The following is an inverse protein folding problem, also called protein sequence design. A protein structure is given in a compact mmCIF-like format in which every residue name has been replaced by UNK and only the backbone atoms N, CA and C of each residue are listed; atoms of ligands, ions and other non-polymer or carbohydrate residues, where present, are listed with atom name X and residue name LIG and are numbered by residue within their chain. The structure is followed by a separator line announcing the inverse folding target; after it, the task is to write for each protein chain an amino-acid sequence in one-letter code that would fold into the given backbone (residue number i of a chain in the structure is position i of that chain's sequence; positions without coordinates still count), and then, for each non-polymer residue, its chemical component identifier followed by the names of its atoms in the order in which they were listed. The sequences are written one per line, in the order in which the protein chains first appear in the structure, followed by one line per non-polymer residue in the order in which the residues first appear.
data_IF_433067850990
#
_entry.id   IF_433067850990
#
_cell.length_a   1.000
_cell.length_b   1.000
_cell.length_c   1.000
_cell.angle_alpha   90.00
_cell.angle_beta   90.00
_cell.angle_gamma   90.00
#
_symmetry.space_group_name_H-M   'P 1'
#
loop_
_entity.id
_entity.type
_entity.pdbx_description
1 polymer ?
#
# COMPACT_ATOMS: atom_id res chain seq x y z
N UNK A 1 -12.43 -13.75 10.99
CA UNK A 1 -11.59 -12.85 11.62
C UNK A 1 -12.29 -11.97 12.74
N UNK A 2 -12.31 -12.28 13.44
CA UNK A 2 -13.33 -11.44 14.48
C UNK A 2 -13.14 -10.38 15.08
N UNK A 3 -12.89 -9.30 14.67
CA UNK A 3 -12.32 -7.68 15.34
C UNK A 3 -13.27 -7.43 16.80
N UNK A 4 -14.16 -8.13 16.73
CA UNK A 4 -15.46 -7.68 17.65
C UNK A 4 -15.12 -8.19 19.13
N UNK A 5 -14.06 -8.97 19.56
CA UNK A 5 -13.67 -9.78 20.43
C UNK A 5 -12.92 -9.17 21.78
N UNK A 6 -11.96 -8.64 21.22
CA UNK A 6 -10.57 -8.00 21.62
C UNK A 6 -11.01 -6.80 22.52
N UNK A 7 -10.86 -7.10 24.06
CA UNK A 7 -11.15 -6.75 25.39
C UNK A 7 -9.98 -5.55 25.46
N UNK A 8 -10.20 -4.50 25.84
CA UNK A 8 -8.86 -3.98 25.98
C UNK A 8 -8.89 -3.09 27.50
N UNK A 9 -7.84 -3.23 28.11
CA UNK A 9 -7.70 -3.13 29.77
C UNK A 9 -7.06 -2.18 29.96
N UNK A 10 -6.11 -1.13 29.49
CA UNK A 10 -5.50 0.09 29.46
C UNK A 10 -5.80 0.62 28.16
N UNK A 11 -5.55 1.70 28.58
CA UNK A 11 -5.75 3.25 27.29
C UNK A 11 -4.20 2.82 26.51
N UNK A 12 -3.37 2.24 26.89
CA UNK A 12 -2.04 1.74 26.50
C UNK A 12 -2.51 1.07 25.39
N UNK A 13 -2.88 -0.21 25.78
CA UNK A 13 -3.46 -1.26 24.62
C UNK A 13 -4.36 -0.19 23.48
N UNK A 14 -5.15 0.09 23.72
CA UNK A 14 -5.86 1.04 22.50
C UNK A 14 -4.82 1.87 22.09
N UNK A 15 -3.98 2.55 22.65
CA UNK A 15 -2.96 3.21 21.44
C UNK A 15 -2.22 2.54 20.96
N UNK A 16 -1.77 1.52 21.33
CA UNK A 16 -0.74 0.57 20.62
C UNK A 16 -1.68 -0.05 19.75
N UNK A 17 -2.96 -0.60 19.46
CA UNK A 17 -3.86 -0.89 18.87
C UNK A 17 -4.25 0.21 17.44
N UNK A 18 -4.36 1.45 17.81
CA UNK A 18 -4.54 2.60 17.09
C UNK A 18 -3.64 2.65 15.93
N UNK A 19 -2.00 2.54 16.93
CA UNK A 19 -1.12 3.04 15.62
C UNK A 19 -0.54 2.07 14.86
N UNK A 20 -1.60 0.39 15.39
CA UNK A 20 -1.17 -0.64 14.66
C UNK A 20 -1.88 -0.33 13.09
N UNK A 21 -3.24 0.12 13.36
CA UNK A 21 -4.14 -0.37 12.57
C UNK A 21 -3.81 1.67 11.62
N UNK A 22 -3.16 1.97 11.91
CA UNK A 22 -2.72 3.62 11.62
C UNK A 22 -1.53 3.40 10.40
N UNK A 23 -0.80 2.48 10.82
CA UNK A 23 0.40 1.90 10.24
C UNK A 23 0.12 1.34 8.90
N UNK A 24 -0.85 0.07 9.51
CA UNK A 24 -1.75 -0.58 8.25
C UNK A 24 -2.71 -0.25 7.16
N UNK A 25 -2.95 1.24 7.65
CA UNK A 25 -3.72 2.23 6.64
C UNK A 25 -2.73 3.09 5.62
N UNK A 26 -1.57 3.47 6.24
CA UNK A 26 -0.61 4.15 5.85
C UNK A 26 0.18 3.49 5.02
N UNK A 27 0.40 1.85 5.20
CA UNK A 27 0.77 1.02 3.98
C UNK A 27 0.35 0.58 2.81
N UNK A 28 -1.13 0.56 3.42
CA UNK A 28 -2.16 0.34 1.91
C UNK A 28 -2.64 1.40 1.44
N UNK A 29 -2.30 2.68 2.63
CA UNK A 29 -2.71 4.17 1.14
C UNK A 29 -1.09 4.26 0.15
N UNK A 30 -0.02 3.91 0.80
CA UNK A 30 1.00 4.15 -0.01
C UNK A 30 1.38 3.08 -1.35
N UNK A 31 0.53 2.24 -0.73
CA UNK A 31 0.45 0.84 -2.06
C UNK A 31 -0.12 0.98 -3.09
N UNK A 32 -1.00 1.81 -3.08
CA UNK A 32 -2.20 2.88 -4.11
C UNK A 32 -1.58 3.56 -5.15
N UNK A 33 -0.56 4.95 -3.99
CA UNK A 33 -0.53 5.72 -4.45
C UNK A 33 1.27 5.57 -5.06
N UNK A 34 2.05 5.24 -4.30
CA UNK A 34 3.42 5.05 -4.91
C UNK A 34 3.68 3.64 -6.35
N UNK A 35 4.00 3.75 -7.34
CA UNK A 35 3.72 3.08 -8.05
C UNK A 35 4.73 2.34 -8.11
N UNK A 36 4.70 0.70 -8.20
CA UNK A 36 5.53 -0.60 -7.71
C UNK A 36 6.35 -0.86 -9.06
N UNK A 37 6.82 -0.01 -9.60
CA UNK A 37 7.71 -0.55 -10.93
C UNK A 37 9.00 -1.70 -10.88
N UNK A 38 9.04 -2.58 -11.21
CA UNK A 38 9.78 -3.50 -11.32
C UNK A 38 10.61 -3.54 -12.22
N UNK A 39 11.85 -3.93 -11.56
CA UNK A 39 12.86 -4.02 -12.88
C UNK A 39 12.80 -5.18 -13.82
N UNK A 40 13.16 -5.13 -15.40
CA UNK A 40 12.91 -5.86 -16.31
C UNK A 40 13.34 -7.76 -16.00
N UNK A 41 14.99 -7.66 -15.25
CA UNK A 41 15.07 -8.80 -14.42
C UNK A 41 13.89 -9.60 -13.68
N UNK A 42 13.38 -8.97 -12.61
CA UNK A 42 12.36 -8.79 -11.87
C UNK A 42 11.19 -9.53 -12.53
N UNK A 43 10.56 -8.54 -13.63
CA UNK A 43 9.57 -9.16 -14.52
C UNK A 43 9.92 -10.60 -15.50
N UNK A 44 10.79 -10.53 -16.14
CA UNK A 44 11.19 -12.06 -16.52
C UNK A 44 11.16 -12.80 -15.19
N UNK A 45 11.85 -12.71 -14.48
CA UNK A 45 11.75 -13.61 -13.15
C UNK A 45 10.50 -14.44 -12.42
N UNK A 46 9.60 -13.33 -12.67
CA UNK A 46 8.11 -13.33 -11.70
C UNK A 46 7.60 -15.04 -12.52
N UNK A 47 7.54 -15.54 -11.28
CA UNK A 47 6.48 -16.64 -10.86
C UNK A 47 5.00 -16.47 -11.96
N UNK A 48 4.31 -15.43 -11.64
CA UNK A 48 3.34 -15.50 -12.60
C UNK A 48 4.01 -14.88 -13.93
N UNK A 49 4.84 -14.74 -14.41
CA UNK A 49 5.06 -14.64 -16.63
C UNK A 49 5.24 -16.17 -16.70
N UNK A 50 5.97 -16.71 -15.70
CA UNK A 50 6.37 -18.34 -16.33
C UNK A 50 5.30 -18.97 -15.73
N UNK A 51 3.91 -18.85 -15.05
CA UNK A 51 2.61 -20.15 -15.36
C UNK A 51 1.97 -19.36 -16.69
N UNK A 52 2.39 -18.54 -17.57
CA UNK A 52 1.57 -18.16 -18.34
C UNK A 52 1.09 -19.20 -19.41
N UNK A 53 0.28 -19.53 -19.62
CA UNK A 53 -0.01 -20.58 -21.09
C UNK A 53 -0.55 -19.73 -22.31
N UNK A 54 -0.01 -20.16 -23.26
CA UNK A 54 1.20 -20.14 -23.76
C UNK A 54 2.48 -19.45 -23.50
N UNK A 55 3.65 -19.81 -23.16
CA UNK A 55 4.68 -19.07 -22.24
C UNK A 55 5.35 -17.88 -22.94
N UNK A 56 5.58 -16.87 -22.19
CA UNK A 56 5.72 -15.67 -23.27
C UNK A 56 7.10 -15.76 -23.08
N UNK A 57 7.60 -15.75 -24.89
CA UNK A 57 8.73 -15.32 -25.61
C UNK A 57 9.81 -14.61 -24.70
N UNK A 58 11.41 -14.76 -24.26
CA UNK A 58 12.33 -14.67 -23.57
C UNK A 58 12.83 -13.24 -23.86
N UNK A 59 11.96 -12.41 -24.84
CA UNK A 59 12.43 -11.30 -25.01
C UNK A 59 11.31 -9.93 -24.63
N UNK A 60 10.03 -11.20 -24.43
CA UNK A 60 8.78 -9.85 -24.04
C UNK A 60 8.99 -10.17 -22.35
N UNK A 61 8.88 -9.38 -21.71
CA UNK A 61 8.26 -9.24 -20.49
C UNK A 61 7.20 -8.13 -20.25
N UNK A 62 6.19 -8.52 -19.35
CA UNK A 62 5.41 -7.69 -18.99
C UNK A 62 4.95 -7.17 -17.93
N UNK A 63 4.61 -5.89 -17.60
CA UNK A 63 4.31 -5.19 -16.21
C UNK A 63 2.87 -4.66 -16.26
N UNK A 64 2.17 -4.74 -14.92
CA UNK A 64 0.86 -4.27 -13.96
C UNK A 64 1.62 -3.38 -13.23
N UNK A 65 0.98 -1.80 -13.16
CA UNK A 65 1.23 -1.08 -12.27
C UNK A 65 -0.11 0.09 -12.11
N UNK A 66 -0.44 0.57 -10.69
CA UNK A 66 -1.01 1.80 -10.57
C UNK A 66 0.02 2.77 -10.62
N UNK A 67 -0.80 3.64 -11.22
CA UNK A 67 -0.27 4.96 -11.44
C UNK A 67 -1.15 6.19 -11.44
N UNK A 68 -1.36 6.90 -10.42
CA UNK A 68 -2.50 8.08 -10.11
C UNK A 68 -4.10 7.59 -10.62
N UNK A 69 -4.22 6.84 -10.31
CA UNK A 69 -5.62 5.92 -10.49
C UNK A 69 -5.89 5.62 -11.62
N UNK A 70 -4.95 5.50 -12.51
CA UNK A 70 -4.48 4.23 -13.57
C UNK A 70 -3.78 2.86 -13.52
N UNK A 71 -4.86 1.93 -13.94
CA UNK A 71 -4.06 0.78 -14.29
C UNK A 71 -3.12 1.40 -15.34
N UNK A 72 -1.82 0.39 -15.94
CA UNK A 72 -0.78 0.35 -16.49
C UNK A 72 -0.60 -0.64 -16.86
N UNK A 73 -0.77 -1.35 -18.05
CA UNK A 73 0.00 -2.44 -18.34
C UNK A 73 1.13 -2.24 -19.49
N UNK A 74 2.43 -2.07 -19.08
CA UNK A 74 3.43 -1.99 -20.02
C UNK A 74 3.92 -3.74 -20.64
N UNK A 75 4.30 -3.58 -22.22
CA UNK A 75 4.93 -4.76 -22.29
C UNK A 75 6.76 -3.92 -23.02
N UNK A 76 7.45 -4.97 -22.37
CA UNK A 76 8.73 -4.36 -22.59
C UNK A 76 9.17 -5.69 -24.00
N UNK A 77 9.90 -5.31 -25.11
CA UNK A 77 10.16 -6.04 -25.86
C UNK A 77 11.56 -5.62 -26.15
N UNK A 78 13.16 -7.22 -26.12
CA UNK A 78 14.43 -6.93 -26.25
C UNK A 78 14.50 -6.92 -27.37
N UNK A 79 14.95 -6.09 -28.56
CA UNK A 79 15.77 -5.97 -29.68
C UNK A 79 17.14 -5.90 -29.61
N UNK A 80 17.90 -6.68 -30.27
CA UNK A 80 19.43 -6.66 -30.48
C UNK A 80 19.16 -6.85 -31.62
N UNK A 81 20.42 -5.39 -32.21
CA UNK A 81 21.04 -4.82 -33.29
C UNK A 81 22.63 -4.74 -33.08
N UNK A 82 23.10 -5.72 -33.80
CA UNK A 82 24.44 -5.63 -34.13
C UNK A 82 25.19 -5.81 -32.81
N UNK A 83 24.21 -6.38 -32.08
CA UNK A 83 25.46 -6.76 -30.76
C UNK A 83 25.08 -5.38 -29.75
N UNK A 84 23.97 -4.80 -29.67
CA UNK A 84 23.54 -3.58 -28.85
C UNK A 84 21.91 -4.20 -28.60
N UNK A 85 21.80 -4.53 -26.86
CA UNK A 85 20.60 -4.94 -26.73
C UNK A 85 19.42 -3.70 -26.32
N UNK A 86 18.30 -3.01 -26.95
CA UNK A 86 17.70 -1.96 -26.34
C UNK A 86 16.07 -2.73 -26.19
N UNK A 87 14.88 -2.02 -25.07
CA UNK A 87 13.84 -2.11 -24.56
C UNK A 87 13.44 -1.34 -25.53
N UNK A 88 12.34 -1.98 -26.29
CA UNK A 88 11.00 -1.30 -26.54
C UNK A 88 9.88 -1.30 -25.73
N UNK A 89 9.37 -0.21 -25.52
CA UNK A 89 8.21 0.16 -24.45
C UNK A 89 6.74 0.14 -24.76
N UNK A 90 6.11 -0.47 -24.82
CA UNK A 90 4.49 -0.26 -25.14
C UNK A 90 3.79 -0.53 -23.84
N UNK A 91 2.60 0.22 -23.92
CA UNK A 91 1.63 0.88 -23.08
C UNK A 91 0.68 0.85 -23.08
N UNK A 92 -0.32 0.53 -22.65
CA UNK A 92 -1.71 0.64 -22.42
C UNK A 92 -2.55 1.11 -21.00
N UNK A 93 -3.30 1.96 -21.35
CA UNK A 93 -3.65 2.57 -19.78
C UNK A 93 -5.23 2.52 -19.77
N UNK A 94 -5.42 2.32 -18.38
CA UNK A 94 -7.43 2.17 -17.83
C UNK A 94 -7.39 2.73 -16.56
N UNK A 95 -8.49 4.29 -16.77
CA UNK A 95 -8.72 4.35 -15.62
C UNK A 95 -9.30 3.71 -14.41
N UNK A 96 -9.13 3.99 -13.49
CA UNK A 96 -9.90 3.20 -12.35
C UNK A 96 -9.76 4.19 -11.44
N UNK A 97 -11.25 4.26 -11.69
CA UNK A 97 -12.16 5.35 -10.45
C UNK A 97 -11.88 5.32 -9.06
N UNK A 98 -12.64 4.06 -9.29
CA UNK A 98 -13.01 3.85 -7.54
C UNK A 98 -11.33 3.70 -6.58
N UNK A 99 -10.41 3.80 -7.02
CA UNK A 99 -8.53 4.09 -6.43
C UNK A 99 -9.10 5.38 -5.43
N UNK A 100 -9.64 6.35 -6.20
CA UNK A 100 -9.80 8.33 -5.92
C UNK A 100 -10.45 7.78 -4.40
N UNK A 101 -11.98 7.01 -4.21
CA UNK A 101 -12.48 6.27 -3.48
C UNK A 101 -11.73 6.05 -2.62
N UNK A 102 -11.42 5.03 -2.66
CA UNK A 102 -10.67 3.95 -1.52
C UNK A 102 -9.64 4.87 -1.01
N UNK A 103 -8.86 5.83 -1.91
CA UNK A 103 -7.94 6.65 -1.21
C UNK A 103 -8.58 7.75 0.01
N UNK A 104 -9.61 7.93 -0.29
CA UNK A 104 -10.18 8.93 0.67
C UNK A 104 -10.44 8.18 1.64
N UNK A 105 -11.54 7.17 1.31
CA UNK A 105 -11.45 6.45 2.69
C UNK A 105 -10.51 5.77 3.76
N UNK A 106 -9.07 5.57 2.84
CA UNK A 106 -8.30 5.45 4.12
C UNK A 106 -7.82 6.90 4.65
N UNK A 107 -7.61 7.84 3.77
CA UNK A 107 -7.21 9.05 4.14
C UNK A 107 -8.35 9.36 5.63
N UNK A 108 -9.67 9.30 5.59
CA UNK A 108 -10.50 10.13 6.50
C UNK A 108 -10.07 9.01 7.65
N UNK A 109 -10.16 7.52 7.15
CA UNK A 109 -9.68 6.20 8.40
C UNK A 109 -8.62 6.83 9.01
N UNK A 110 -7.70 7.20 8.81
CA UNK A 110 -6.70 7.64 9.06
C UNK A 110 -6.50 8.83 10.50
N UNK A 111 -6.93 9.61 9.92
CA UNK A 111 -7.81 11.16 10.30
C UNK A 111 -8.06 10.76 11.86
N UNK A 112 -9.03 9.73 11.78
CA UNK A 112 -10.15 9.46 12.13
C UNK A 112 -9.35 8.37 13.93
N UNK A 113 -8.63 7.89 13.22
CA UNK A 113 -7.65 7.02 14.02
C UNK A 113 -6.65 7.89 14.87
N UNK A 114 -6.01 8.79 13.93
CA UNK A 114 -5.00 10.26 14.90
C UNK A 114 -5.91 10.92 15.38
N UNK A 115 -7.19 11.17 15.31
CA UNK A 115 -8.20 12.12 16.73
C UNK A 115 -8.25 11.24 17.75
N UNK A 116 -8.54 9.70 17.71
CA UNK A 116 -8.87 9.20 18.42
C UNK A 116 -7.50 8.83 19.55
N UNK A 117 -6.80 8.81 18.72
CA UNK A 117 -4.42 8.08 19.78
C UNK A 117 -5.13 9.74 20.53
N UNK A 118 -5.02 11.29 19.64
CA UNK A 118 -4.70 11.82 20.40
C UNK A 118 -5.37 11.83 21.76
N UNK A 119 -6.62 11.95 21.49
CA UNK A 119 -7.69 12.62 22.62
C UNK A 119 -7.26 11.79 23.91
N UNK A 120 -6.81 10.11 23.69
CA UNK A 120 -6.80 9.31 24.91
C UNK A 120 -5.17 9.67 25.46
N UNK A 121 -4.41 10.68 24.17
CA UNK A 121 -3.14 10.94 25.15
C UNK A 121 -3.49 11.86 25.70
N UNK A 122 -3.77 12.74 26.05
CA UNK A 122 -5.27 14.11 26.35
C UNK A 122 -5.48 13.43 27.96
N UNK A 123 -6.40 12.44 27.83
CA UNK A 123 -6.91 11.64 29.12
C UNK A 123 -6.05 11.29 30.06
N UNK A 124 -4.80 10.50 29.10
CA UNK A 124 -3.78 10.16 30.08
C UNK A 124 -3.12 11.09 30.96
N UNK A 125 -2.65 12.19 30.46
CA UNK A 125 -2.36 13.69 30.91
C UNK A 125 -3.14 14.00 32.26
N UNK A 126 -4.26 14.18 32.14
CA UNK A 126 -5.37 14.23 33.06
C UNK A 126 -5.21 13.65 34.31
N UNK A 127 -5.39 12.46 33.75
CA UNK A 127 -5.35 11.08 34.62
C UNK A 127 -4.31 11.39 35.76
N UNK A 128 -2.88 11.57 35.12
CA UNK A 128 -2.15 11.89 35.79
C UNK A 128 -1.63 12.75 36.69
N UNK A 129 -2.32 14.09 36.38
CA UNK A 129 -2.01 15.30 36.64
C UNK A 129 -3.06 14.96 38.37
N UNK A 130 -4.18 14.73 38.30
CA UNK A 130 -4.94 14.45 39.25
C UNK A 130 -4.58 13.19 40.42
N UNK A 131 -4.09 12.21 39.53
CA UNK A 131 -3.46 11.20 40.63
C UNK A 131 -1.90 12.01 41.68
N UNK A 132 -1.67 13.03 41.32
CA UNK A 132 -0.58 13.79 41.79
C UNK A 132 -1.19 14.42 42.52
N UNK A 133 -2.10 15.12 42.23
CA UNK A 133 -2.41 16.75 42.88
C UNK A 133 -3.38 16.06 44.12
N UNK A 134 -4.11 14.63 44.80
CA UNK A 134 -5.09 14.64 45.31
C UNK A 134 -3.75 13.77 46.53
N UNK A 135 -4.46 14.27 47.81
CA UNK A 135 -3.04 13.82 49.17
C UNK A 135 -3.53 12.80 49.82
#
# INVERSE_FOLDING_TARGET
MSVLGRKFHSAEEVSNFLSEIMSSLLRARQALVVPKKRTLEELVNSKNVKSLVPPLPREVAVSFYLQSWKLIFAVYHMVTDKGVSRFDRYQAECVVPWVNDVLLLLTVSLQTAQQLRDKLGIFKQYNQEIRLTVP
#
